data_IF_707705421466
#
_entry.id   IF_707705421466
#
_cell.length_a   1.000
_cell.length_b   1.000
_cell.length_c   1.000
_cell.angle_alpha   90.00
_cell.angle_beta   90.00
_cell.angle_gamma   90.00
#
_symmetry.space_group_name_H-M   'P 1'
#
loop_
_entity.id
_entity.type
_entity.pdbx_description
1 polymer ?
#
# COMPACT_ATOMS: atom_id res chain seq x y z
N UNK A 1 0.11 27.77 1.66
CA UNK A 1 -0.75 27.35 2.36
C UNK A 1 -0.64 25.97 2.12
N UNK A 2 -1.12 25.28 2.98
CA UNK A 2 -1.09 24.09 3.36
C UNK A 2 -2.64 23.78 2.88
N UNK A 3 -2.79 23.49 1.97
CA UNK A 3 -4.39 22.69 1.24
C UNK A 3 -4.06 21.50 1.35
N UNK A 4 -4.06 20.49 2.76
CA UNK A 4 -4.28 19.31 3.02
C UNK A 4 -6.26 19.17 3.23
N UNK A 5 -6.27 18.17 1.92
CA UNK A 5 -7.74 17.93 1.56
C UNK A 5 -8.83 18.94 1.97
N UNK A 6 -9.21 20.11 1.90
CA UNK A 6 -9.85 21.10 2.80
C UNK A 6 -10.78 20.88 3.72
N UNK A 7 -11.63 19.22 3.22
CA UNK A 7 -12.86 18.92 4.14
C UNK A 7 -12.26 17.50 4.78
N UNK A 8 -11.35 17.08 5.08
CA UNK A 8 -10.64 15.18 5.07
C UNK A 8 -11.53 14.67 5.02
N UNK A 9 -12.70 14.46 3.91
CA UNK A 9 -14.01 13.77 3.46
C UNK A 9 -12.80 12.14 2.72
N UNK A 10 -11.76 11.65 2.52
CA UNK A 10 -11.12 10.67 2.00
C UNK A 10 -10.64 9.77 3.40
N UNK A 11 -9.85 10.87 4.20
CA UNK A 11 -9.62 10.12 5.54
C UNK A 11 -10.60 9.76 7.07
N UNK A 12 -11.50 10.97 6.37
CA UNK A 12 -12.94 10.43 7.10
C UNK A 12 -13.99 9.41 6.84
N UNK A 13 -13.94 9.19 5.38
CA UNK A 13 -14.61 8.19 5.23
C UNK A 13 -14.01 6.58 5.40
N UNK A 14 -12.37 6.61 5.41
CA UNK A 14 -11.43 5.74 5.62
C UNK A 14 -11.84 5.25 7.06
N UNK A 15 -11.54 6.07 8.49
CA UNK A 15 -11.55 6.09 9.74
C UNK A 15 -12.71 5.33 9.70
N UNK A 16 -13.85 5.70 9.69
CA UNK A 16 -15.53 5.39 9.57
C UNK A 16 -15.45 4.05 9.68
N UNK A 17 -14.93 3.75 8.14
CA UNK A 17 -15.23 2.27 7.86
C UNK A 17 -14.60 1.43 8.19
N UNK A 18 -13.36 1.61 9.36
CA UNK A 18 -12.65 1.03 10.03
C UNK A 18 -13.37 0.83 11.71
N UNK A 19 -13.75 1.93 11.96
CA UNK A 19 -14.78 1.94 12.80
C UNK A 19 -16.18 0.96 12.77
N UNK A 20 -16.76 1.04 11.92
CA UNK A 20 -18.30 0.46 11.72
C UNK A 20 -17.64 -1.31 11.54
N UNK A 21 -16.05 -1.19 11.29
CA UNK A 21 -15.83 -2.82 11.03
C UNK A 21 -15.75 -3.47 12.29
N UNK A 22 -14.46 -2.27 13.05
CA UNK A 22 -14.62 -3.13 15.06
C UNK A 22 -15.68 -2.99 15.23
N UNK A 23 -16.75 -2.26 15.57
CA UNK A 23 -18.19 -2.54 16.37
C UNK A 23 -18.70 -3.24 15.77
N UNK A 24 -18.75 -3.63 14.31
CA UNK A 24 -19.72 -4.99 14.38
C UNK A 24 -19.15 -6.53 14.50
N UNK A 25 -17.83 -6.64 14.48
CA UNK A 25 -16.89 -7.65 15.06
C UNK A 25 -17.28 -7.73 17.04
N UNK A 26 -16.92 -6.35 17.48
CA UNK A 26 -17.07 -6.86 18.73
C UNK A 26 -19.28 -7.16 19.39
N UNK A 27 -19.99 -6.72 18.30
CA UNK A 27 -21.17 -7.06 18.43
C UNK A 27 -21.20 -8.19 18.01
N UNK A 28 -20.91 -8.85 17.15
CA UNK A 28 -20.85 -10.42 16.60
C UNK A 28 -20.71 -11.60 17.90
N UNK A 29 -19.23 -10.65 17.83
CA UNK A 29 -18.02 -12.04 18.50
C UNK A 29 -17.46 -11.11 19.97
N UNK A 30 -17.49 -10.16 20.72
CA UNK A 30 -17.04 -9.66 21.58
C UNK A 30 -15.35 -9.63 21.15
N UNK A 31 -14.92 -9.10 20.19
CA UNK A 31 -13.36 -9.33 19.26
C UNK A 31 -13.78 -8.30 18.63
N UNK A 32 -12.37 -7.30 18.51
CA UNK A 32 -11.85 -6.38 17.51
C UNK A 32 -10.81 -7.06 16.44
N UNK A 33 -11.28 -6.80 15.30
CA UNK A 33 -10.35 -6.94 14.30
C UNK A 33 -8.77 -6.03 14.47
N UNK A 34 -9.07 -5.11 14.58
CA UNK A 34 -8.20 -4.31 14.94
C UNK A 34 -7.67 -3.31 16.96
N UNK A 35 -6.63 -3.27 16.92
CA UNK A 35 -6.51 -2.49 18.33
C UNK A 35 -5.78 -1.29 18.36
N UNK A 36 -5.06 -0.48 17.37
CA UNK A 36 -4.71 0.86 17.16
C UNK A 36 -4.75 1.01 15.89
N UNK A 37 -5.11 2.26 15.65
CA UNK A 37 -4.50 3.16 14.40
C UNK A 37 -3.40 3.79 14.55
N UNK A 38 -2.58 4.20 13.56
CA UNK A 38 -1.26 5.19 13.78
C UNK A 38 -1.87 6.16 12.47
N UNK A 39 -2.33 6.94 12.59
CA UNK A 39 -2.47 7.87 11.38
C UNK A 39 -1.09 8.58 11.00
N UNK A 40 -0.45 9.39 10.27
CA UNK A 40 0.60 9.65 9.58
C UNK A 40 0.77 10.88 8.24
N UNK A 41 0.63 11.45 8.33
CA UNK A 41 0.62 12.34 7.38
C UNK A 41 2.61 12.59 7.24
N UNK A 42 2.97 12.22 5.48
CA UNK A 42 4.28 12.40 4.86
C UNK A 42 4.11 13.49 3.74
N UNK A 43 5.14 13.97 3.60
CA UNK A 43 5.06 14.94 1.66
C UNK A 43 5.50 14.24 0.80
N UNK A 44 4.66 14.34 -0.16
CA UNK A 44 4.87 13.34 -1.27
C UNK A 44 6.17 13.96 -1.63
N UNK A 45 7.11 12.97 -2.64
CA UNK A 45 8.72 12.79 -2.99
C UNK A 45 8.45 12.35 -3.67
N UNK A 46 9.43 12.76 -4.97
CA UNK A 46 9.87 12.06 -6.57
C UNK A 46 10.50 10.88 -6.03
N UNK A 47 9.99 9.71 -6.41
CA UNK A 47 11.09 8.33 -6.43
C UNK A 47 10.26 6.99 -6.72
N UNK A 48 10.72 6.44 -7.40
CA UNK A 48 9.88 5.48 -8.15
C UNK A 48 9.16 4.34 -7.34
N UNK A 49 9.27 3.98 -6.00
CA UNK A 49 8.36 2.72 -5.29
C UNK A 49 8.31 3.82 -3.96
N UNK A 50 7.80 5.09 -3.39
CA UNK A 50 7.70 5.55 -2.84
C UNK A 50 6.00 5.52 -2.50
N UNK A 51 5.28 4.78 -1.18
CA UNK A 51 3.65 5.21 -1.19
C UNK A 51 3.06 6.51 -1.55
N UNK A 52 4.25 7.96 -1.37
CA UNK A 52 3.68 9.08 -1.56
C UNK A 52 4.65 9.60 -2.93
N UNK A 53 4.88 8.55 -3.86
CA UNK A 53 5.37 9.47 -5.08
C UNK A 53 4.32 10.91 -5.76
N UNK A 54 5.09 11.84 -5.79
CA UNK A 54 4.32 12.82 -6.52
C UNK A 54 3.86 12.47 -7.75
N UNK A 55 4.15 11.52 -8.51
CA UNK A 55 3.16 10.98 -9.71
C UNK A 55 2.05 10.27 -9.91
N UNK A 56 1.64 10.04 -8.57
CA UNK A 56 0.61 9.30 -7.90
C UNK A 56 -0.62 10.21 -7.43
N UNK A 57 -1.41 10.82 -7.66
CA UNK A 57 -2.02 11.84 -7.98
C UNK A 57 -3.48 11.21 -7.62
N UNK A 58 -4.56 11.93 -7.19
CA UNK A 58 -5.88 12.27 -7.27
C UNK A 58 -6.51 13.61 -7.77
N UNK A 59 -8.03 13.75 -7.65
CA UNK A 59 -8.51 15.15 -7.33
C UNK A 59 -8.07 15.44 -6.03
N UNK A 60 -7.79 16.90 -6.18
CA UNK A 60 -7.81 17.43 -4.89
C UNK A 60 -6.42 17.43 -3.95
N UNK A 61 -5.57 16.67 -4.84
CA UNK A 61 -4.30 16.38 -3.86
C UNK A 61 -3.28 17.34 -3.44
N UNK A 62 -3.23 17.48 -1.83
CA UNK A 62 -2.73 18.02 -1.11
C UNK A 62 -1.37 18.28 -1.33
N UNK A 63 -0.66 17.49 -2.37
CA UNK A 63 1.09 17.22 -2.26
C UNK A 63 1.19 15.90 -0.63
N UNK A 64 0.31 15.80 0.02
CA UNK A 64 0.97 14.67 1.13
C UNK A 64 -0.15 13.54 0.78
N UNK A 65 0.78 11.97 1.29
CA UNK A 65 -0.33 11.19 1.76
C UNK A 65 -0.96 11.11 3.15
N UNK A 66 -1.62 10.56 3.42
CA UNK A 66 -1.83 9.72 4.82
C UNK A 66 -1.26 8.31 4.72
N UNK A 67 -0.71 7.91 5.78
CA UNK A 67 -0.90 6.59 5.89
C UNK A 67 -1.66 5.91 7.18
N UNK A 68 -2.31 5.04 6.78
CA UNK A 68 -3.02 4.70 8.30
C UNK A 68 -2.81 3.13 8.35
N UNK A 69 -1.85 2.83 9.74
CA UNK A 69 -1.41 1.66 9.79
C UNK A 69 -2.30 0.92 10.71
N UNK A 70 -2.50 -0.24 10.50
CA UNK A 70 -3.56 -1.00 11.51
C UNK A 70 -2.47 -1.77 12.30
N UNK A 71 -2.90 -1.69 13.13
CA UNK A 71 -2.40 -2.84 14.22
C UNK A 71 -2.82 -3.67 15.43
N UNK A 72 -2.79 -5.01 15.45
CA UNK A 72 -3.19 -5.34 16.19
C UNK A 72 -2.32 -6.98 16.68
N UNK A 73 -2.58 -7.88 17.52
CA UNK A 73 -1.64 -9.24 18.40
C UNK A 73 -1.79 -9.44 16.74
N UNK A 74 -0.66 -10.05 16.42
CA UNK A 74 -0.07 -11.95 16.21
C UNK A 74 -1.34 -12.67 16.17
N UNK A 75 -1.97 -12.65 15.26
CA UNK A 75 -3.28 -13.48 15.04
C UNK A 75 -4.39 -12.87 15.68
N UNK A 76 -4.56 -11.90 15.18
CA UNK A 76 -5.93 -11.49 15.94
C UNK A 76 -7.06 -11.59 14.64
N UNK A 77 -7.91 -12.47 15.48
CA UNK A 77 -9.39 -12.43 14.57
C UNK A 77 -9.76 -11.79 13.75
N UNK A 78 -9.94 -12.06 12.89
CA UNK A 78 -10.54 -11.10 11.98
C UNK A 78 -9.70 -9.76 10.91
N UNK A 79 -8.57 -9.61 11.70
CA UNK A 79 -7.14 -8.62 11.24
C UNK A 79 -6.93 -8.49 9.45
N UNK A 80 -7.21 -9.70 9.26
CA UNK A 80 -6.50 -10.18 7.60
C UNK A 80 -7.74 -10.11 6.74
N UNK A 81 -8.88 -10.62 7.42
CA UNK A 81 -10.62 -10.66 6.61
C UNK A 81 -10.27 -9.08 6.51
N UNK A 82 -10.53 -8.40 7.60
CA UNK A 82 -10.60 -6.55 7.55
C UNK A 82 -9.60 -6.08 6.50
N UNK A 83 -8.41 -5.90 6.78
CA UNK A 83 -7.49 -5.61 5.74
C UNK A 83 -8.17 -5.35 4.39
N UNK A 84 -8.26 -6.86 4.37
CA UNK A 84 -8.73 -7.24 2.54
C UNK A 84 -10.35 -6.32 2.13
N UNK A 85 -11.02 -6.10 3.29
CA UNK A 85 -12.14 -5.33 3.02
C UNK A 85 -12.03 -4.23 2.87
N UNK A 86 -10.72 -3.79 3.85
CA UNK A 86 -10.58 -2.07 3.30
C UNK A 86 -9.77 -2.11 2.42
N UNK A 87 -9.11 -2.27 1.59
CA UNK A 87 -8.78 -2.57 0.24
C UNK A 87 -9.44 -3.09 -0.74
N UNK A 88 -10.26 -3.58 -0.66
CA UNK A 88 -11.45 -3.64 -1.49
C UNK A 88 -12.13 -2.37 -1.67
N UNK A 89 -12.68 -1.83 -0.39
CA UNK A 89 -13.74 -0.58 -1.05
C UNK A 89 -12.87 0.27 -1.07
N UNK A 90 -11.40 0.77 -0.97
CA UNK A 90 -10.73 1.84 -1.32
C UNK A 90 -9.99 1.93 -2.32
N UNK A 91 -9.80 0.49 -3.55
CA UNK A 91 -9.00 0.52 -4.16
C UNK A 91 -8.82 1.47 -5.34
N UNK A 92 -10.70 1.97 -5.96
CA UNK A 92 -10.14 3.29 -6.60
C UNK A 92 -9.69 4.51 -6.41
N UNK A 93 -9.40 4.69 -4.79
CA UNK A 93 -9.05 5.92 -4.44
C UNK A 93 -7.24 5.97 -4.85
N UNK A 94 -6.77 4.48 -5.74
CA UNK A 94 -5.28 4.65 -5.77
C UNK A 94 -4.48 4.41 -4.51
N UNK A 95 -4.96 3.30 -3.50
CA UNK A 95 -4.55 2.73 -2.45
C UNK A 95 -3.29 2.35 -2.56
N UNK A 96 -2.15 2.16 -1.62
CA UNK A 96 -0.40 2.17 -1.76
C UNK A 96 -0.47 1.48 -0.92
N UNK A 97 -0.46 0.09 -1.27
CA UNK A 97 1.00 -0.55 0.01
C UNK A 97 1.81 0.30 0.77
N UNK A 98 2.29 0.15 2.03
CA UNK A 98 3.00 0.84 2.82
C UNK A 98 4.22 -0.47 2.72
N UNK A 99 5.38 -0.46 1.49
CA UNK A 99 5.81 -1.48 1.68
C UNK A 99 6.92 -2.72 3.13
N UNK A 100 7.08 -1.30 4.33
CA UNK A 100 7.65 -1.62 5.90
C UNK A 100 6.71 -2.34 6.20
N UNK A 101 5.20 -2.62 5.70
CA UNK A 101 4.27 -3.47 6.24
C UNK A 101 3.63 -4.76 5.61
N UNK A 102 3.09 -5.90 6.18
CA UNK A 102 2.47 -7.30 5.41
C UNK A 102 1.22 -6.41 4.46
N UNK A 103 1.38 -6.94 3.24
CA UNK A 103 0.13 -7.17 2.21
C UNK A 103 0.20 -7.94 1.42
N UNK A 104 0.82 -8.70 1.29
CA UNK A 104 0.54 -10.02 0.37
C UNK A 104 0.13 -10.70 0.58
N UNK A 105 -1.04 -11.27 1.40
CA UNK A 105 -2.04 -11.91 2.00
C UNK A 105 -3.13 -11.45 1.13
N UNK A 106 -3.48 -10.21 1.02
CA UNK A 106 -4.68 -9.44 0.17
C UNK A 106 -4.95 -9.88 -1.56
N UNK A 107 -5.85 -10.37 -1.37
CA UNK A 107 -5.88 -10.91 -2.77
C UNK A 107 -5.76 -10.12 -3.98
N UNK A 108 -5.47 -10.30 -5.47
CA UNK A 108 -4.98 -9.00 -5.85
C UNK A 108 -4.14 -8.22 -5.87
N UNK A 109 -3.61 -8.06 -4.52
CA UNK A 109 -2.70 -7.22 -4.47
C UNK A 109 -1.74 -6.83 -5.50
N UNK A 110 -1.18 -7.54 -5.92
CA UNK A 110 -0.07 -7.57 -7.14
C UNK A 110 -0.72 -6.82 -8.56
N UNK A 111 -1.64 -7.03 -8.62
CA UNK A 111 -2.90 -6.43 -9.56
C UNK A 111 -3.11 -4.50 -9.33
N UNK A 112 -3.30 -4.76 -7.99
CA UNK A 112 -3.50 -3.38 -7.17
C UNK A 112 -2.28 -2.15 -7.20
N UNK A 113 -0.97 -3.33 -6.89
CA UNK A 113 0.09 -2.54 -6.91
C UNK A 113 0.58 -2.16 -8.63
N UNK A 114 0.67 -3.13 -9.47
CA UNK A 114 0.38 -2.76 -10.62
C UNK A 114 -0.22 -1.43 -11.57
N UNK A 115 -1.63 -1.55 -11.14
CA UNK A 115 -2.55 -0.42 -11.67
C UNK A 115 -2.16 0.78 -10.61
N UNK A 116 -1.74 0.99 -9.82
CA UNK A 116 -1.33 2.21 -8.99
C UNK A 116 0.23 2.74 -9.45
N UNK A 117 1.19 2.18 -9.31
CA UNK A 117 2.52 2.17 -9.93
C UNK A 117 2.60 2.68 -11.43
N UNK A 118 2.01 1.81 -11.85
CA UNK A 118 2.11 1.88 -13.05
C UNK A 118 3.49 1.97 -14.04
N UNK A 119 3.73 2.86 -14.87
CA UNK A 119 5.07 2.94 -15.27
C UNK A 119 6.47 3.06 -14.36
N UNK A 120 6.19 3.79 -13.49
CA UNK A 120 7.20 3.92 -12.04
C UNK A 120 7.68 2.46 -11.73
N UNK A 121 6.92 1.01 -11.93
CA UNK A 121 7.48 -0.32 -11.47
C UNK A 121 8.39 -0.60 -13.18
N UNK A 122 8.15 -0.06 -14.52
CA UNK A 122 9.12 -0.04 -15.52
C UNK A 122 10.08 0.81 -15.13
N UNK A 123 9.77 2.32 -14.91
CA UNK A 123 11.02 3.13 -14.13
C UNK A 123 12.00 2.48 -13.26
N UNK A 124 11.50 2.34 -12.63
CA UNK A 124 12.74 1.18 -11.14
C UNK A 124 13.38 0.47 -11.95
N UNK A 125 13.07 -0.27 -12.54
CA UNK A 125 13.38 -1.65 -13.48
C UNK A 125 14.46 -1.44 -14.20
N UNK A 126 14.17 -0.05 -15.05
CA UNK A 126 15.35 0.36 -15.60
C UNK A 126 16.38 0.85 -15.29
N UNK A 127 16.10 1.40 -14.26
CA UNK A 127 17.62 2.38 -13.10
C UNK A 127 17.92 0.64 -12.37
N UNK A 128 17.70 0.04 -12.17
CA UNK A 128 17.94 -1.12 -11.77
C UNK A 128 18.99 -1.92 -12.63
N UNK A 129 18.66 -2.01 -14.09
CA UNK A 129 19.35 -2.67 -14.81
C UNK A 129 20.19 -1.74 -15.51
N UNK A 130 20.14 -0.72 -15.88
CA UNK A 130 21.06 0.78 -16.04
C UNK A 130 22.30 0.57 -14.84
N UNK A 131 22.10 0.52 -13.54
CA UNK A 131 22.97 0.56 -12.46
C UNK A 131 23.42 -1.38 -12.46
N UNK A 132 23.25 -2.13 -13.25
CA UNK A 132 23.79 -3.26 -13.15
C UNK A 132 23.22 -4.11 -11.55
N UNK A 133 22.45 -3.86 -10.61
CA UNK A 133 21.67 -3.78 -9.24
C UNK A 133 21.22 -5.70 -9.60
N UNK A 134 21.77 -6.89 -8.96
CA UNK A 134 21.02 -7.91 -8.73
C UNK A 134 20.69 -8.51 -10.06
N UNK A 135 21.47 -8.62 -11.30
CA UNK A 135 21.11 -8.98 -12.57
C UNK A 135 20.86 -10.06 -12.83
N UNK A 136 20.62 -11.71 -11.70
CA UNK A 136 20.72 -12.54 -11.67
C UNK A 136 18.90 -12.65 -10.47
N UNK A 137 18.48 -11.96 -10.02
CA UNK A 137 17.63 -12.04 -9.15
C UNK A 137 17.86 -12.70 -7.91
N UNK A 138 19.20 -12.82 -7.21
CA UNK A 138 19.51 -13.07 -6.16
C UNK A 138 18.43 -12.66 -4.80
N UNK A 139 18.71 -11.16 -4.94
CA UNK A 139 18.03 -11.28 -4.01
C UNK A 139 16.49 -10.51 -4.22
N UNK A 140 15.76 -11.03 -5.09
CA UNK A 140 14.01 -11.32 -5.52
C UNK A 140 13.72 -12.63 -4.89
N UNK A 141 12.82 -12.31 -3.97
CA UNK A 141 11.94 -13.93 -4.11
C UNK A 141 10.35 -13.59 -4.62
N UNK A 142 10.02 -14.88 -4.53
CA UNK A 142 8.37 -14.99 -5.39
C UNK A 142 7.40 -13.97 -5.43
N UNK A 143 7.19 -12.87 -4.53
CA UNK A 143 6.25 -12.06 -4.32
C UNK A 143 7.03 -10.49 -5.15
N UNK A 144 8.18 -10.50 -4.79
CA UNK A 144 8.94 -9.15 -5.42
C UNK A 144 8.79 -9.56 -7.66
N UNK A 145 9.12 -10.89 -7.43
CA UNK A 145 9.38 -11.21 -8.90
C UNK A 145 7.73 -11.17 -9.72
N UNK A 146 7.20 -11.43 -8.76
CA UNK A 146 5.26 -11.02 -9.21
C UNK A 146 5.32 -9.90 -9.17
N UNK A 147 5.50 -8.67 -8.70
CA UNK A 147 5.45 -7.22 -8.73
C UNK A 147 6.33 -6.67 -9.75
N UNK A 148 7.44 -7.34 -9.61
CA UNK A 148 8.96 -6.84 -10.75
C UNK A 148 8.94 -7.45 -11.87
N UNK A 149 9.08 -8.53 -12.18
CA UNK A 149 9.32 -9.61 -12.91
C UNK A 149 10.45 -9.93 -13.06
N UNK A 150 11.32 -10.83 -13.43
CA UNK A 150 12.83 -11.11 -13.68
C UNK A 150 13.34 -10.15 -14.55
N UNK A 151 14.90 -10.47 -13.78
CA UNK A 151 15.86 -9.24 -14.66
C UNK A 151 16.00 -10.10 -15.99
N UNK A 152 16.69 -9.32 -16.97
CA UNK A 152 16.66 -9.83 -18.32
C UNK A 152 18.08 -9.97 -18.50
N UNK A 153 18.98 -9.67 -18.13
CA UNK A 153 20.32 -9.11 -17.90
C UNK A 153 21.20 -10.18 -16.90
N UNK A 154 20.74 -11.63 -16.48
CA UNK A 154 21.29 -12.82 -16.03
C UNK A 154 22.23 -13.41 -17.07
N UNK A 155 23.25 -12.77 -16.65
CA UNK A 155 24.38 -13.38 -17.73
C UNK A 155 24.93 -14.34 -17.13
N UNK A 156 25.10 -15.73 -18.25
CA UNK A 156 25.55 -17.38 -17.69
C UNK A 156 27.09 -16.97 -17.57
N UNK A 157 27.64 -16.75 -16.70
CA UNK A 157 29.08 -17.09 -16.48
C UNK A 157 29.63 -18.61 -17.45
#
# INVERSE_FOLDING_TARGET
>A
MVNIDNDFDRPFRALNYLVDMAEKQIKENASTPINALLPRWFKNHNCFLCPGNDDITQPDDSGKTLVIDFLAPPAQYGFYPAAASFVNQFKSEKLRPHWGKRHDNINGIINIIKNVYGNLLTGFKTQKRLADIDPCDMFMNSYLLAIFGRSENCRTI
#
